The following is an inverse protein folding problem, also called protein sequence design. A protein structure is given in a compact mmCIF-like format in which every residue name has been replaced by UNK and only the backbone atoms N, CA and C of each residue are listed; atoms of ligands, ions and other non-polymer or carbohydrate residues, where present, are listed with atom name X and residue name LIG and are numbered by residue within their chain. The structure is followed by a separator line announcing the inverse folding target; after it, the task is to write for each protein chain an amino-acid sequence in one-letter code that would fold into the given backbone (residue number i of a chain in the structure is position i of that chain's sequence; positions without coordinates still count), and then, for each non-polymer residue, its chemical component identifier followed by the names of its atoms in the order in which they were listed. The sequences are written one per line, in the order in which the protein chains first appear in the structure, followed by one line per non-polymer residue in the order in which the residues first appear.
data_IF_525315030602
#
_entry.id   IF_525315030602
#
_cell.length_a   1.000
_cell.length_b   1.000
_cell.length_c   1.000
_cell.angle_alpha   90.00
_cell.angle_beta   90.00
_cell.angle_gamma   90.00
#
_symmetry.space_group_name_H-M   'P 1'
#
loop_
_entity.id
_entity.type
_entity.pdbx_description
1 polymer ?
#
# COMPACT_ATOMS: atom_id res chain seq x y z
N UNK A 1 -40.75 14.98 -61.21
CA UNK A 1 -40.12 13.56 -60.75
C UNK A 1 -38.52 14.57 -59.69
N UNK A 2 -39.23 15.45 -58.24
CA UNK A 2 -38.23 15.98 -58.20
C UNK A 2 -37.39 15.28 -56.91
N UNK A 3 -36.31 15.13 -56.83
CA UNK A 3 -35.16 13.84 -56.13
C UNK A 3 -34.33 15.41 -55.13
N UNK A 4 -34.58 15.77 -54.40
CA UNK A 4 -33.95 16.63 -53.36
C UNK A 4 -33.02 15.61 -52.43
N UNK A 5 -31.87 15.59 -52.58
CA UNK A 5 -30.96 14.66 -51.74
C UNK A 5 -30.66 15.51 -50.31
N UNK A 6 -31.31 14.44 -49.17
CA UNK A 6 -30.63 15.12 -47.57
C UNK A 6 -29.53 15.23 -47.55
N UNK A 7 -29.39 16.31 -46.68
CA UNK A 7 -28.16 16.47 -46.29
C UNK A 7 -27.40 15.61 -45.25
N UNK A 8 -26.05 15.05 -45.40
CA UNK A 8 -25.57 14.16 -45.20
C UNK A 8 -25.01 15.03 -43.49
N UNK A 9 -25.67 14.70 -42.64
CA UNK A 9 -25.34 15.15 -40.89
C UNK A 9 -23.67 14.11 -40.87
N UNK A 10 -22.81 14.61 -40.92
CA UNK A 10 -21.58 14.55 -40.62
C UNK A 10 -21.21 13.79 -39.45
N UNK A 11 -21.51 12.21 -39.09
CA UNK A 11 -21.32 11.13 -38.42
C UNK A 11 -19.91 10.85 -37.56
N UNK A 12 -19.35 11.64 -36.95
CA UNK A 12 -17.99 12.26 -36.13
C UNK A 12 -17.54 13.36 -35.27
N UNK A 13 -18.42 14.51 -34.91
CA UNK A 13 -17.64 15.25 -34.12
C UNK A 13 -18.62 14.76 -32.84
N UNK A 14 -18.20 13.85 -31.76
CA UNK A 14 -18.56 14.13 -30.73
C UNK A 14 -18.15 15.28 -29.52
N UNK A 15 -19.12 15.66 -29.02
CA UNK A 15 -19.60 17.18 -28.37
C UNK A 15 -18.17 17.04 -27.23
N UNK A 16 -17.54 18.43 -27.42
CA UNK A 16 -16.65 18.76 -26.40
C UNK A 16 -16.84 17.79 -25.02
N UNK A 17 -18.10 18.35 -24.73
CA UNK A 17 -19.28 17.97 -23.28
C UNK A 17 -18.95 16.58 -23.30
N UNK A 18 -19.28 15.71 -24.33
CA UNK A 18 -19.18 13.80 -24.01
C UNK A 18 -17.64 13.89 -23.75
N UNK A 19 -17.27 14.43 -24.44
CA UNK A 19 -15.62 14.22 -24.48
C UNK A 19 -15.14 14.31 -22.43
N UNK A 20 -15.71 15.36 -22.23
CA UNK A 20 -15.24 15.93 -20.94
C UNK A 20 -15.85 14.72 -20.07
N UNK A 21 -17.14 14.91 -20.38
CA UNK A 21 -17.44 13.79 -19.45
C UNK A 21 -17.15 12.02 -19.06
N UNK A 22 -16.62 11.94 -20.20
CA UNK A 22 -15.70 10.30 -20.60
C UNK A 22 -14.58 10.75 -19.67
N UNK A 23 -13.85 11.58 -20.20
CA UNK A 23 -12.33 11.92 -19.29
C UNK A 23 -13.09 11.74 -17.68
N UNK A 24 -14.13 12.73 -16.80
CA UNK A 24 -14.09 12.68 -15.77
C UNK A 24 -15.01 11.29 -15.01
N UNK A 25 -15.67 10.92 -15.52
CA UNK A 25 -16.10 9.09 -15.72
C UNK A 25 -14.51 8.27 -15.67
N UNK A 26 -13.93 8.50 -16.53
CA UNK A 26 -12.39 8.01 -16.33
C UNK A 26 -11.74 8.10 -15.66
N UNK A 27 -11.12 9.48 -14.92
CA UNK A 27 -11.13 10.29 -14.07
C UNK A 27 -11.61 9.63 -12.30
N UNK A 28 -12.46 9.40 -12.61
CA UNK A 28 -13.28 8.55 -11.01
C UNK A 28 -13.31 7.55 -11.07
N UNK A 29 -13.23 6.63 -12.34
CA UNK A 29 -12.95 5.14 -12.15
C UNK A 29 -11.53 5.17 -11.83
N UNK A 30 -10.89 5.32 -11.97
CA UNK A 30 -9.24 5.30 -11.67
C UNK A 30 -8.64 5.77 -10.63
N UNK A 31 -9.55 6.79 -10.29
CA UNK A 31 -9.23 7.45 -8.59
C UNK A 31 -9.60 6.75 -7.50
N UNK A 32 -10.81 6.15 -7.79
CA UNK A 32 -11.62 4.66 -6.81
C UNK A 32 -10.20 3.48 -6.98
N UNK A 33 -10.25 3.14 -7.51
CA UNK A 33 -9.38 1.93 -8.01
C UNK A 33 -8.06 2.56 -7.63
N UNK A 34 -7.42 3.36 -7.55
CA UNK A 34 -6.46 4.06 -6.48
C UNK A 34 -6.39 3.92 -5.20
N UNK A 35 -7.83 4.78 -5.19
CA UNK A 35 -7.91 4.53 -3.28
C UNK A 35 -8.31 3.22 -2.45
N UNK A 36 -8.76 1.92 -3.24
CA UNK A 36 -9.42 1.26 -2.74
C UNK A 36 -7.87 0.13 -2.79
N UNK A 37 -6.94 0.36 -3.80
CA UNK A 37 -5.78 -0.23 -3.76
C UNK A 37 -5.05 0.57 -2.63
N UNK A 38 -4.67 1.70 -2.39
CA UNK A 38 -4.24 1.99 -0.91
C UNK A 38 -4.46 1.54 0.24
N UNK A 39 -6.09 1.82 0.75
CA UNK A 39 -6.59 1.42 1.43
C UNK A 39 -6.79 -0.35 2.12
N UNK A 40 -6.65 -0.83 1.01
CA UNK A 40 -5.74 -2.53 0.84
C UNK A 40 -4.21 -2.47 1.53
N UNK A 41 -3.68 -1.68 1.06
CA UNK A 41 -2.09 -1.71 1.18
C UNK A 41 -1.92 -0.91 2.75
N UNK A 42 -2.96 -0.11 3.14
CA UNK A 42 -2.12 0.69 4.68
C UNK A 42 -3.06 -0.78 5.52
N UNK A 43 -4.20 -1.06 5.54
CA UNK A 43 -4.36 -2.38 5.86
C UNK A 43 -3.59 -3.27 6.40
N UNK A 44 -2.98 -3.71 5.29
CA UNK A 44 -1.77 -4.63 5.67
C UNK A 44 -0.40 -4.24 5.96
N UNK A 45 -0.36 -3.21 6.10
CA UNK A 45 1.13 -2.16 6.73
C UNK A 45 0.55 -2.08 8.48
N UNK A 46 -0.97 -1.81 8.70
CA UNK A 46 -1.69 -1.59 9.75
C UNK A 46 -1.33 -3.23 10.98
N UNK A 47 -2.08 -4.19 9.96
CA UNK A 47 -1.73 -5.85 10.36
C UNK A 47 -0.16 -5.94 11.01
N UNK A 48 0.48 -5.03 10.47
CA UNK A 48 1.94 -5.83 10.48
C UNK A 48 3.01 -4.77 11.69
N UNK A 49 2.22 -3.78 11.75
CA UNK A 49 2.39 -2.69 12.56
C UNK A 49 1.77 -2.66 13.72
N UNK A 50 0.79 -3.44 13.99
CA UNK A 50 0.01 -3.99 15.31
C UNK A 50 0.66 -4.89 15.86
N UNK A 51 0.44 -5.95 15.13
CA UNK A 51 0.39 -7.13 15.68
C UNK A 51 1.61 -7.87 16.11
N UNK A 52 2.56 -7.45 14.82
CA UNK A 52 4.09 -7.30 14.90
C UNK A 52 4.64 -6.47 15.80
N UNK A 53 4.65 -5.63 15.28
CA UNK A 53 5.68 -4.73 15.98
C UNK A 53 4.91 -3.77 17.61
N UNK A 54 3.89 -3.35 17.87
CA UNK A 54 3.26 -3.37 19.07
C UNK A 54 3.44 -4.82 19.95
N UNK A 55 2.34 -5.49 19.32
CA UNK A 55 2.68 -6.51 20.29
C UNK A 55 4.20 -7.33 20.82
N UNK A 56 4.75 -7.32 19.64
CA UNK A 56 6.17 -7.65 20.18
C UNK A 56 7.13 -6.89 20.93
N UNK A 57 7.05 -5.46 21.17
CA UNK A 57 7.02 -4.67 21.78
C UNK A 57 6.16 -4.47 23.37
N UNK A 58 4.90 -5.49 23.59
CA UNK A 58 4.68 -4.93 24.53
C UNK A 58 4.97 -6.87 25.89
N UNK A 59 5.47 -7.41 24.55
CA UNK A 59 5.51 -9.01 25.11
C UNK A 59 7.02 -9.33 25.23
N UNK A 60 8.06 -8.42 25.01
CA UNK A 60 9.31 -8.55 24.81
C UNK A 60 10.01 -9.63 24.58
N UNK A 61 9.40 -10.24 23.35
CA UNK A 61 9.86 -11.29 22.93
C UNK A 61 11.39 -11.39 21.80
N UNK A 62 11.29 -9.92 21.55
CA UNK A 62 12.81 -9.64 21.18
C UNK A 62 13.29 -8.49 21.72
N UNK A 63 14.54 -7.72 21.57
CA UNK A 63 15.05 -6.73 22.03
C UNK A 63 15.03 -6.00 20.75
N UNK A 64 14.95 -4.60 21.34
CA UNK A 64 14.26 -3.53 20.32
C UNK A 64 15.37 -3.10 19.23
N UNK A 65 16.70 -3.73 19.37
CA UNK A 65 17.74 -3.63 18.24
C UNK A 65 17.32 -4.69 16.74
N UNK A 66 16.82 -5.82 17.65
CA UNK A 66 16.53 -6.88 16.57
C UNK A 66 15.28 -6.69 16.11
N UNK A 67 14.04 -6.20 16.62
CA UNK A 67 13.01 -5.47 16.53
C UNK A 67 13.29 -3.87 15.23
N UNK A 68 13.80 -2.93 15.39
CA UNK A 68 14.35 -2.47 14.37
C UNK A 68 14.97 -2.84 13.46
N UNK A 69 15.75 -3.57 13.18
CA UNK A 69 16.72 -4.38 12.48
C UNK A 69 15.80 -4.92 11.00
N UNK A 70 14.65 -5.58 11.99
CA UNK A 70 13.86 -6.66 11.04
C UNK A 70 12.89 -5.57 10.30
N UNK A 71 11.60 -4.89 11.12
CA UNK A 71 11.08 -4.08 10.96
C UNK A 71 11.63 -2.37 10.14
N UNK A 72 13.04 -2.29 10.35
CA UNK A 72 13.15 -1.26 9.71
C UNK A 72 12.20 0.58 10.39
N UNK A 73 12.21 0.94 9.01
CA UNK A 73 11.26 2.10 8.91
C UNK A 73 9.58 1.65 8.36
N UNK A 74 9.23 0.77 8.38
CA UNK A 74 7.81 0.12 8.51
C UNK A 74 6.86 1.07 8.74
N UNK A 75 7.25 1.61 9.95
CA UNK A 75 6.01 2.65 10.71
C UNK A 75 5.98 3.50 10.19
N UNK A 76 6.96 4.16 9.47
CA UNK A 76 7.22 5.55 8.90
C UNK A 76 6.26 5.35 7.64
N UNK A 77 6.74 4.28 7.10
CA UNK A 77 6.01 3.73 5.84
C UNK A 77 4.50 3.93 6.13
N UNK A 78 3.89 3.33 7.07
CA UNK A 78 2.40 3.34 7.41
C UNK A 78 1.67 4.64 7.39
N UNK A 79 2.65 5.50 8.36
CA UNK A 79 2.29 6.48 8.74
C UNK A 79 1.96 7.57 7.68
N UNK A 80 3.03 7.54 6.47
CA UNK A 80 3.08 8.30 5.16
C UNK A 80 2.07 7.94 4.72
N UNK A 81 1.77 6.31 4.66
CA UNK A 81 0.35 6.15 3.32
C UNK A 81 -0.48 6.60 4.07
N UNK A 82 -0.96 6.44 5.05
CA UNK A 82 -2.18 6.79 6.17
C UNK A 82 -2.86 8.18 5.87
N UNK A 83 -1.57 9.04 5.84
CA UNK A 83 -1.89 10.12 5.53
C UNK A 83 -2.22 10.54 3.71
N UNK A 84 -1.21 9.92 3.13
CA UNK A 84 -1.68 9.82 1.92
C UNK A 84 -3.25 9.66 1.47
N UNK A 85 -3.48 8.29 1.84
CA UNK A 85 -4.97 7.95 1.80
C UNK A 85 -5.68 8.73 2.65
N UNK A 86 -5.70 9.34 3.66
CA UNK A 86 -6.61 10.54 3.86
C UNK A 86 -6.75 11.11 2.64
N UNK A 87 -5.18 11.73 2.14
CA UNK A 87 -5.87 12.67 1.33
C UNK A 87 -7.00 12.44 -0.15
N UNK A 88 -6.33 10.93 -0.14
CA UNK A 88 -6.87 9.97 -1.61
C UNK A 88 -8.48 10.12 -1.38
N UNK A 89 -9.22 9.56 -0.32
CA UNK A 89 -10.57 9.31 -0.17
C UNK A 89 -11.04 10.98 -0.15
N UNK A 90 -10.68 12.03 0.42
CA UNK A 90 -11.03 13.57 0.33
C UNK A 90 -11.24 14.12 -1.22
N UNK A 91 -10.28 12.99 -2.27
CA UNK A 91 -10.31 13.30 -4.06
C UNK A 91 -8.98 14.58 -3.96
N UNK A 92 -8.27 14.42 -2.52
CA UNK A 92 -7.40 15.98 -2.95
C UNK A 92 -5.83 14.89 -3.45
N UNK A 93 -5.89 14.67 -4.57
CA UNK A 93 -5.02 13.44 -5.01
C UNK A 93 -3.67 14.70 -5.26
N UNK A 94 -3.19 15.68 -5.83
CA UNK A 94 -2.53 16.60 -5.83
C UNK A 94 -1.75 16.38 -4.17
N UNK A 95 -2.63 17.67 -3.53
CA UNK A 95 -1.85 17.50 -2.37
C UNK A 95 -1.31 16.55 -1.68
N UNK A 96 -2.11 15.47 -1.74
CA UNK A 96 -1.37 14.23 -1.12
C UNK A 96 -0.36 13.69 -1.32
N UNK A 97 -0.30 13.86 -3.25
CA UNK A 97 1.19 13.19 -3.40
C UNK A 97 2.05 14.15 -2.78
N UNK A 98 1.69 15.58 -3.27
CA UNK A 98 3.17 16.56 -2.86
C UNK A 98 3.49 16.49 -1.83
N UNK A 99 2.37 16.18 -0.82
CA UNK A 99 3.35 15.96 0.75
C UNK A 99 3.81 14.47 0.94
N UNK A 100 3.18 13.32 0.29
CA UNK A 100 3.81 12.15 0.05
C UNK A 100 5.12 12.13 -0.38
N UNK A 101 5.43 12.60 -1.53
CA UNK A 101 7.26 12.50 -2.51
C UNK A 101 8.15 12.88 -1.30
N UNK A 102 8.23 13.82 -0.11
CA UNK A 102 9.33 13.96 0.10
C UNK A 102 9.86 12.29 1.07
N UNK A 103 8.68 11.97 1.87
CA UNK A 103 8.90 10.73 2.58
C UNK A 103 9.13 9.63 1.95
N UNK A 104 9.51 9.68 0.64
CA UNK A 104 10.24 8.75 -0.42
C UNK A 104 11.15 7.65 0.02
N UNK A 105 11.69 8.54 0.98
CA UNK A 105 13.27 8.55 1.55
C UNK A 105 12.98 7.32 2.81
N UNK A 106 11.92 7.24 3.40
CA UNK A 106 11.21 5.77 4.13
C UNK A 106 11.83 4.78 3.69
N UNK A 107 11.18 4.61 1.98
CA UNK A 107 10.85 3.50 1.39
C UNK A 107 12.24 3.15 1.10
N UNK A 108 13.68 3.51 1.15
CA UNK A 108 14.95 3.36 0.24
C UNK A 108 15.52 2.95 1.26
N UNK A 109 15.48 3.74 2.88
CA UNK A 109 15.76 3.09 4.32
C UNK A 109 15.66 1.59 3.97
N UNK A 110 13.98 1.13 3.79
CA UNK A 110 13.18 -0.18 4.17
C UNK A 110 14.27 -1.17 3.11
N UNK A 111 14.03 -0.48 1.54
CA UNK A 111 14.94 -1.56 0.77
C UNK A 111 16.24 -1.70 0.92
N UNK A 112 17.37 -0.99 1.17
CA UNK A 112 18.32 -1.18 1.62
C UNK A 112 18.28 -1.96 3.07
N UNK A 113 17.57 -2.01 4.05
CA UNK A 113 18.07 -2.83 5.09
C UNK A 113 17.32 -4.22 4.55
N UNK A 114 16.32 -4.89 3.90
CA UNK A 114 15.61 -5.51 3.48
C UNK A 114 16.06 -6.89 3.60
N UNK A 115 17.71 -6.62 3.09
CA UNK A 115 18.31 -7.86 2.91
C UNK A 115 18.92 -8.24 4.30
N UNK A 116 19.02 -7.58 4.89
CA UNK A 116 19.53 -7.55 6.66
C UNK A 116 18.16 -8.37 7.30
N UNK A 117 17.46 -7.59 7.28
CA UNK A 117 16.24 -7.87 7.81
C UNK A 117 15.80 -9.56 7.60
N UNK A 118 15.93 -9.64 6.63
CA UNK A 118 15.50 -11.61 6.15
C UNK A 118 16.32 -12.17 6.90
N UNK A 119 17.26 -11.86 6.55
CA UNK A 119 18.76 -12.34 7.25
C UNK A 119 18.44 -12.95 8.49
N UNK A 120 18.22 -11.52 8.94
CA UNK A 120 17.93 -11.86 10.76
C UNK A 120 16.85 -12.88 11.26
N UNK A 121 15.46 -12.33 10.54
CA UNK A 121 14.32 -12.89 11.06
C UNK A 121 14.40 -14.24 10.64
N UNK A 122 15.45 -15.29 9.52
CA UNK A 122 15.47 -16.58 9.36
C UNK A 122 16.18 -16.98 10.49
N UNK A 123 17.35 -15.67 11.14
CA UNK A 123 18.22 -16.48 12.80
C UNK A 123 17.29 -16.26 13.82
N UNK A 124 16.30 -15.38 13.68
CA UNK A 124 15.50 -15.50 14.99
C UNK A 124 14.26 -16.64 14.82
N UNK A 125 13.88 -17.16 13.79
CA UNK A 125 12.63 -17.97 13.39
C UNK A 125 13.41 -19.55 13.74
N UNK A 126 15.35 -19.63 13.77
CA UNK A 126 15.67 -20.47 13.98
C UNK A 126 15.74 -20.98 15.43
N UNK A 127 16.55 -19.56 16.43
CA UNK A 127 17.43 -19.77 17.53
C UNK A 127 15.93 -19.46 18.82
N UNK A 128 15.24 -18.73 17.67
CA UNK A 128 14.22 -17.99 19.23
C UNK A 128 12.65 -18.75 19.19
N UNK A 129 12.60 -19.49 20.28
CA UNK A 129 11.40 -20.67 20.20
C UNK A 129 10.59 -19.97 21.12
N UNK A 130 10.78 -18.96 22.12
CA UNK A 130 9.17 -17.96 21.81
C UNK A 130 8.63 -16.76 20.75
N UNK A 131 9.62 -16.12 19.75
CA UNK A 131 9.43 -15.60 18.49
C UNK A 131 9.00 -16.93 17.38
N UNK A 132 9.43 -17.86 17.58
CA UNK A 132 8.44 -18.49 16.68
C UNK A 132 7.27 -18.90 16.80
N UNK A 133 6.79 -19.52 18.27
CA UNK A 133 5.31 -19.67 18.76
C UNK A 133 4.93 -18.12 18.56
N UNK A 134 5.24 -17.24 18.52
CA UNK A 134 4.63 -15.65 18.69
C UNK A 134 3.62 -15.77 17.52
N UNK A 135 4.85 -15.96 16.67
CA UNK A 135 4.61 -15.58 15.06
C UNK A 135 3.51 -16.57 14.41
N UNK A 136 3.32 -17.75 14.86
CA UNK A 136 2.53 -18.69 14.66
C UNK A 136 0.95 -18.03 15.32
N UNK A 137 0.94 -17.68 16.27
CA UNK A 137 0.05 -17.03 17.23
C UNK A 137 -0.53 -16.30 16.28
N UNK A 138 -0.02 -15.18 15.81
CA UNK A 138 -0.51 -14.18 14.90
C UNK A 138 -0.90 -14.60 13.99
N UNK A 139 -0.04 -15.36 12.85
CA UNK A 139 -0.30 -15.71 11.52
C UNK A 139 -1.74 -16.94 11.97
N UNK A 140 -2.08 -17.16 12.61
CA UNK A 140 -3.28 -18.18 12.99
C UNK A 140 -4.85 -17.35 13.25
N UNK A 141 -4.58 -15.78 13.44
CA UNK A 141 -5.19 -15.03 13.15
C UNK A 141 -6.17 -14.56 12.50
N UNK A 142 -7.61 -14.35 11.95
CA UNK A 142 -8.43 -14.64 10.75
C UNK A 142 -7.59 -13.27 10.02
N UNK A 143 -7.48 -12.11 10.27
CA UNK A 143 -7.51 -10.77 10.15
C UNK A 143 -6.15 -11.13 8.84
N UNK A 144 -4.89 -11.83 9.30
CA UNK A 144 -3.98 -12.23 8.61
C UNK A 144 -4.39 -13.07 7.11
N UNK A 145 -5.89 -13.94 7.37
CA UNK A 145 -6.06 -14.46 5.93
C UNK A 145 -4.97 -15.52 5.27
N UNK A 146 -4.18 -16.81 6.58
CA UNK A 146 -2.60 -17.15 6.03
C UNK A 146 -1.86 -16.66 5.15
N UNK A 147 -1.99 -14.99 5.41
CA UNK A 147 -0.68 -14.55 5.04
C UNK A 147 0.37 -14.43 6.08
N UNK A 148 1.64 -15.04 5.55
CA UNK A 148 3.07 -15.08 6.40
C UNK A 148 3.51 -13.79 6.73
N UNK A 149 4.44 -13.30 7.54
CA UNK A 149 5.10 -12.18 8.02
C UNK A 149 6.13 -12.22 6.82
N UNK A 150 6.70 -13.33 6.06
CA UNK A 150 7.47 -13.31 5.16
C UNK A 150 6.87 -13.03 3.82
N UNK A 151 5.43 -12.94 3.76
CA UNK A 151 4.82 -12.51 2.40
C UNK A 151 4.63 -10.84 2.67
N UNK A 152 4.45 -10.62 3.70
CA UNK A 152 4.15 -9.39 4.32
C UNK A 152 5.11 -8.32 4.15
N UNK A 153 6.64 -8.63 4.40
CA UNK A 153 7.65 -7.74 4.34
C UNK A 153 7.89 -6.94 3.21
N UNK A 154 7.80 -7.98 2.02
CA UNK A 154 7.85 -7.76 0.61
C UNK A 154 6.90 -6.04 0.03
N UNK A 155 5.89 -6.17 1.36
CA UNK A 155 4.92 -5.16 0.28
C UNK A 155 5.21 -3.94 0.23
N UNK A 156 6.00 -3.11 0.98
CA UNK A 156 6.53 -2.03 0.43
C UNK A 156 7.43 -1.98 -1.12
N UNK A 157 8.38 -3.06 -1.03
CA UNK A 157 8.52 -2.92 -2.64
C UNK A 157 8.06 -3.43 -3.59
N UNK A 158 6.97 -4.00 -3.50
CA UNK A 158 6.04 -3.72 -4.42
C UNK A 158 5.32 -2.82 -5.20
N UNK A 159 5.14 -2.19 -3.74
CA UNK A 159 4.22 -1.04 -3.77
C UNK A 159 4.56 0.36 -4.83
N UNK A 160 6.29 0.08 -4.39
CA UNK A 160 6.75 1.20 -5.54
C UNK A 160 6.99 0.70 -6.80
N UNK A 161 6.94 -0.55 -7.29
CA UNK A 161 7.23 -0.71 -8.71
C UNK A 161 5.54 -0.73 -9.24
N UNK A 162 4.19 -0.29 -8.71
CA UNK A 162 3.18 -0.56 -9.07
C UNK A 162 2.90 1.03 -9.94
#
# INVERSE_FOLDING_TARGET
MSFSPSPCVPTGVRSIQEQRERWDRKRKRTGRELVQSEQRYCEKLDLITTYFVEILKAKGTLRQDIRESIFSSIKSIHLVNQTLLGHLEDGNFGVGFDQFCPHLHFYTTYVDNFQAAKKILAVQLKKNKAFRRFKKLQEARPEFHKLKLEDLLPLPLKRIQQ
#
